data_IF_321458368900
#
_entry.id   IF_321458368900
#
_cell.length_a   1.000
_cell.length_b   1.000
_cell.length_c   1.000
_cell.angle_alpha   90.00
_cell.angle_beta   90.00
_cell.angle_gamma   90.00
#
_symmetry.space_group_name_H-M   'P 1'
#
loop_
_entity.id
_entity.type
_entity.pdbx_description
1 polymer ?
#
# COMPACT_ATOMS: atom_id res chain seq x y z
N UNK A 1 -12.79 7.43 69.38
CA UNK A 1 -12.05 6.11 68.84
C UNK A 1 -13.03 5.45 68.35
N UNK A 2 -13.05 5.06 66.84
CA UNK A 2 -11.59 4.69 66.11
C UNK A 2 -11.23 3.11 67.06
N UNK A 3 -11.28 1.91 66.32
CA UNK A 3 -11.72 1.73 63.95
C UNK A 3 -11.56 0.61 64.22
N UNK A 4 -11.82 -0.34 62.91
CA UNK A 4 -12.25 -0.04 61.64
C UNK A 4 -12.34 -1.13 60.99
N UNK A 5 -13.81 -1.05 60.02
CA UNK A 5 -14.30 -2.50 58.83
C UNK A 5 -13.49 -2.35 58.04
N UNK A 6 -13.01 -3.13 57.92
CA UNK A 6 -11.78 -3.78 56.86
C UNK A 6 -12.70 -4.35 55.97
N UNK A 7 -12.76 -2.96 54.63
CA UNK A 7 -13.18 -3.20 53.14
C UNK A 7 -12.18 -3.82 52.06
N UNK A 8 -12.38 -4.41 51.80
CA UNK A 8 -11.59 -5.20 50.17
C UNK A 8 -11.16 -4.81 49.45
N UNK A 9 -10.82 -3.20 48.91
CA UNK A 9 -10.90 -2.35 48.18
C UNK A 9 -9.78 -3.21 47.11
N UNK A 10 -10.58 -3.77 45.68
CA UNK A 10 -9.93 -4.61 44.79
C UNK A 10 -9.20 -3.52 44.06
N UNK A 11 -7.77 -3.28 43.52
CA UNK A 11 -7.24 -2.59 42.90
C UNK A 11 -7.59 -2.95 41.36
N UNK A 12 -7.52 -1.59 40.78
CA UNK A 12 -7.89 -2.13 39.29
C UNK A 12 -6.08 -1.64 38.87
N UNK A 13 -5.90 -3.23 38.74
CA UNK A 13 -4.84 -3.60 37.67
C UNK A 13 -4.33 -2.78 36.73
N UNK A 14 -3.32 -1.91 36.69
CA UNK A 14 -2.75 -1.15 35.59
C UNK A 14 -2.50 -2.29 34.59
N UNK A 15 -3.51 -2.73 33.43
CA UNK A 15 -3.27 -3.62 32.52
C UNK A 15 -2.60 -2.81 31.28
N UNK A 16 -1.54 -3.60 30.69
CA UNK A 16 -1.52 -2.57 29.38
C UNK A 16 -2.61 -2.41 28.66
N UNK A 17 -2.70 -0.96 27.82
CA UNK A 17 -4.22 -0.42 27.50
C UNK A 17 -3.45 -1.68 25.74
N UNK A 18 -4.48 -1.40 24.84
CA UNK A 18 -4.52 -2.02 23.60
C UNK A 18 -3.26 -1.44 22.84
N UNK A 19 -2.04 -1.53 23.13
CA UNK A 19 -0.82 -0.75 22.46
C UNK A 19 -1.48 -1.28 20.48
N UNK A 20 -1.38 -0.11 19.96
CA UNK A 20 -1.50 -0.78 18.91
C UNK A 20 -0.06 -1.08 18.33
N UNK A 21 0.11 -2.37 18.42
CA UNK A 21 0.88 -3.11 17.87
C UNK A 21 1.76 -2.14 16.39
N UNK A 22 2.73 -1.37 16.17
CA UNK A 22 3.25 -1.31 15.12
C UNK A 22 4.25 -2.62 14.93
N UNK A 23 3.39 -3.74 14.29
CA UNK A 23 4.05 -4.68 13.18
C UNK A 23 4.42 -4.24 11.97
N UNK A 24 5.41 -3.09 11.71
CA UNK A 24 5.86 -3.10 10.46
C UNK A 24 6.63 -3.98 9.99
N UNK A 25 5.50 -5.12 9.05
CA UNK A 25 5.46 -6.70 8.89
C UNK A 25 7.17 -6.24 8.22
N UNK A 26 8.30 -6.71 8.43
CA UNK A 26 9.49 -7.21 7.98
C UNK A 26 9.73 -8.48 6.84
N UNK A 27 10.35 -8.18 5.60
CA UNK A 27 9.68 -9.07 4.86
C UNK A 27 8.79 -9.06 3.97
N UNK A 28 8.27 -7.83 3.58
CA UNK A 28 6.77 -7.74 3.23
C UNK A 28 7.00 -7.96 1.61
N UNK A 29 7.90 -7.48 0.98
CA UNK A 29 8.37 -7.00 -0.02
C UNK A 29 9.64 -7.98 -0.47
N UNK A 30 10.24 -8.87 0.27
CA UNK A 30 11.52 -10.09 -0.29
C UNK A 30 11.47 -10.83 -1.66
N UNK A 31 10.09 -11.56 -1.71
CA UNK A 31 9.85 -12.65 -2.87
C UNK A 31 9.47 -11.85 -3.74
N UNK A 32 8.60 -10.50 -4.50
CA UNK A 32 8.60 -9.27 -5.05
C UNK A 32 10.34 -8.41 -5.82
N UNK A 33 11.11 -8.50 -4.59
CA UNK A 33 12.03 -7.67 -4.60
C UNK A 33 13.13 -8.35 -5.17
N UNK A 34 13.46 -9.65 -4.68
CA UNK A 34 14.10 -10.19 -5.39
C UNK A 34 14.69 -10.08 -7.41
N UNK A 35 13.23 -10.48 -7.99
CA UNK A 35 13.54 -10.01 -9.44
C UNK A 35 13.40 -8.31 -9.76
N UNK A 36 13.12 -8.17 -8.64
CA UNK A 36 13.23 -6.45 -9.06
C UNK A 36 14.82 -5.90 -8.87
N UNK A 37 14.90 -6.50 -8.27
CA UNK A 37 16.93 -6.31 -8.13
C UNK A 37 17.49 -6.24 -8.98
N UNK A 38 17.30 -7.85 -9.63
CA UNK A 38 17.84 -8.11 -11.03
C UNK A 38 17.26 -7.44 -12.26
N UNK A 39 16.11 -7.60 -12.36
CA UNK A 39 16.13 -6.43 -13.44
C UNK A 39 16.67 -4.81 -13.06
N UNK A 40 16.98 -4.65 -12.22
CA UNK A 40 17.80 -3.27 -11.73
C UNK A 40 18.99 -3.36 -12.60
N UNK A 41 19.80 -4.17 -12.83
CA UNK A 41 21.22 -5.12 -13.30
C UNK A 41 22.09 -5.83 -11.52
N UNK A 42 21.40 -6.15 -11.11
CA UNK A 42 22.11 -6.93 -10.14
C UNK A 42 22.02 -8.83 -10.37
N UNK A 43 22.49 -9.59 -9.33
CA UNK A 43 22.99 -10.56 -9.73
C UNK A 43 21.44 -11.68 -9.58
N UNK A 44 21.29 -12.41 -10.73
CA UNK A 44 19.60 -13.41 -10.10
C UNK A 44 19.45 -13.92 -8.84
N UNK A 45 20.87 -14.07 -7.87
CA UNK A 45 20.43 -14.25 -6.59
C UNK A 45 21.25 -13.16 -5.99
N UNK A 46 20.38 -12.43 -5.64
CA UNK A 46 21.00 -11.21 -4.82
C UNK A 46 21.30 -11.66 -3.36
N UNK A 47 22.05 -11.04 -2.41
CA UNK A 47 22.33 -11.50 -1.12
C UNK A 47 20.98 -10.97 -0.10
N UNK A 48 21.12 -11.73 0.61
CA UNK A 48 19.87 -11.66 1.71
C UNK A 48 19.81 -10.55 2.59
N UNK A 49 20.60 -9.66 2.37
CA UNK A 49 21.18 -8.51 3.45
C UNK A 49 20.64 -7.10 2.89
N UNK A 50 21.30 -7.39 1.23
CA UNK A 50 20.53 -6.42 0.48
C UNK A 50 19.37 -6.35 0.31
N UNK A 51 18.58 -7.40 0.12
CA UNK A 51 17.34 -7.98 -0.18
C UNK A 51 16.32 -6.89 1.12
N UNK A 52 16.77 -7.24 2.00
CA UNK A 52 16.44 -6.98 3.81
C UNK A 52 16.78 -5.34 4.32
N UNK A 53 17.77 -5.40 3.44
CA UNK A 53 17.93 -3.23 3.62
C UNK A 53 16.86 -2.81 2.28
N UNK A 54 16.58 -3.35 0.97
CA UNK A 54 15.75 -2.49 0.27
C UNK A 54 14.70 -2.75 0.75
N UNK A 55 14.09 -3.53 1.39
CA UNK A 55 12.57 -4.03 1.94
C UNK A 55 12.51 -3.08 2.90
N UNK A 56 12.85 -2.50 4.00
CA UNK A 56 13.19 -1.73 4.98
C UNK A 56 13.40 -0.39 4.43
N UNK A 57 14.09 0.13 2.98
CA UNK A 57 13.88 1.38 2.38
C UNK A 57 12.79 1.57 1.54
N UNK A 58 12.51 0.59 1.03
CA UNK A 58 10.75 0.74 0.15
C UNK A 58 10.15 0.85 1.28
N UNK A 59 9.88 0.52 2.38
CA UNK A 59 8.99 0.68 3.02
C UNK A 59 8.95 2.49 3.87
N UNK A 60 9.84 2.64 4.24
CA UNK A 60 9.75 4.09 4.75
C UNK A 60 10.19 5.00 3.19
N UNK A 61 10.25 4.66 1.84
CA UNK A 61 9.94 5.81 0.79
C UNK A 61 8.45 5.39 0.50
N UNK A 62 7.99 4.47 0.92
CA UNK A 62 6.21 4.21 0.06
C UNK A 62 5.77 5.30 1.61
N UNK A 63 5.75 5.31 2.29
CA UNK A 63 5.31 5.68 3.88
C UNK A 63 5.22 6.93 3.83
N UNK A 64 6.99 7.64 3.44
CA UNK A 64 7.26 9.56 2.91
C UNK A 64 6.12 9.78 2.11
N UNK A 65 6.30 8.88 1.04
CA UNK A 65 5.47 9.79 -0.07
C UNK A 65 3.64 9.88 0.36
N UNK A 66 3.23 8.63 0.76
CA UNK A 66 2.12 8.44 1.04
C UNK A 66 1.54 9.61 2.39
N UNK A 67 2.87 10.27 3.30
CA UNK A 67 2.60 11.14 4.19
C UNK A 67 2.74 12.32 3.42
N UNK A 68 3.40 12.83 2.31
CA UNK A 68 3.45 13.49 1.59
C UNK A 68 2.07 14.11 0.55
N UNK A 69 1.29 12.71 0.39
CA UNK A 69 0.40 13.09 -0.71
C UNK A 69 -1.12 12.86 0.40
N UNK A 70 -0.56 12.82 1.84
CA UNK A 70 -2.19 12.85 2.95
C UNK A 70 -2.04 14.84 3.11
N UNK A 71 -0.57 15.05 3.17
CA UNK A 71 -0.41 16.55 3.47
C UNK A 71 -1.00 17.63 2.13
N UNK A 72 -0.68 17.01 1.28
CA UNK A 72 -1.75 17.59 -0.10
C UNK A 72 -3.06 17.50 -0.52
N UNK A 73 -3.51 15.81 -0.02
CA UNK A 73 -5.02 16.01 0.20
C UNK A 73 -5.80 16.71 1.36
N UNK A 74 -4.90 17.29 2.65
CA UNK A 74 -5.50 17.71 3.96
C UNK A 74 -6.91 18.42 3.75
N UNK A 75 -7.40 19.42 2.49
CA UNK A 75 -8.35 20.43 2.55
C UNK A 75 -9.44 19.08 2.37
N UNK A 76 -9.05 18.67 1.38
CA UNK A 76 -9.93 17.51 0.66
C UNK A 76 -10.65 16.08 1.82
N UNK A 77 -9.74 15.98 2.61
CA UNK A 77 -9.85 14.22 3.77
C UNK A 77 -9.87 13.21 2.61
N UNK A 78 -9.28 13.28 1.51
CA UNK A 78 -9.19 11.95 0.75
C UNK A 78 -8.06 12.10 -0.27
N UNK A 79 -7.10 11.35 -0.48
CA UNK A 79 -5.89 10.85 -1.19
C UNK A 79 -6.35 11.04 -2.83
N UNK A 80 -5.84 11.44 -3.66
CA UNK A 80 -6.12 11.25 -5.13
C UNK A 80 -4.90 11.19 -5.84
N UNK A 81 -4.54 10.43 -7.33
CA UNK A 81 -3.92 10.42 -8.35
C UNK A 81 -2.98 11.85 -8.15
N UNK A 82 -3.84 12.94 -8.14
CA UNK A 82 -3.50 14.66 -8.41
C UNK A 82 -2.32 14.72 -7.53
N UNK A 83 -3.02 14.24 -6.09
CA UNK A 83 -1.88 14.57 -5.21
C UNK A 83 -0.37 13.97 -5.27
N UNK A 84 -0.41 12.65 -5.86
CA UNK A 84 1.19 11.99 -6.10
C UNK A 84 1.53 12.64 -7.67
N UNK A 85 1.00 12.91 -8.25
CA UNK A 85 1.41 13.60 -9.62
C UNK A 85 1.87 15.06 -9.17
N UNK A 86 1.30 15.56 -8.00
CA UNK A 86 1.74 17.18 -7.45
C UNK A 86 3.04 17.08 -6.82
N UNK A 87 3.28 15.44 -5.90
CA UNK A 87 4.59 15.37 -5.39
C UNK A 87 5.47 15.08 -6.18
N UNK A 88 5.49 14.42 -7.35
CA UNK A 88 6.42 14.09 -8.58
C UNK A 88 6.32 15.04 -9.62
N UNK A 89 6.00 16.22 -9.72
CA UNK A 89 6.04 17.07 -10.31
C UNK A 89 7.19 17.46 -11.00
N UNK A 90 8.62 17.37 -10.02
CA UNK A 90 9.47 17.99 -10.12
C UNK A 90 10.51 17.12 -10.65
N UNK A 91 10.19 15.64 -10.88
CA UNK A 91 11.20 14.44 -11.40
C UNK A 91 10.26 13.78 -12.96
N UNK A 92 10.63 14.30 -13.78
CA UNK A 92 10.16 13.97 -15.12
C UNK A 92 9.95 12.77 -15.82
N UNK A 93 10.78 12.05 -15.02
CA UNK A 93 10.47 10.53 -15.52
C UNK A 93 9.71 9.67 -14.98
N UNK A 94 9.38 10.24 -13.40
CA UNK A 94 8.62 9.62 -12.83
C UNK A 94 7.08 9.62 -13.21
N UNK A 95 7.06 11.46 -13.49
CA UNK A 95 5.61 11.94 -13.92
C UNK A 95 5.50 11.16 -15.13
N UNK A 96 6.35 11.07 -16.47
CA UNK A 96 6.19 10.52 -17.75
C UNK A 96 5.66 8.88 -17.34
N UNK A 97 5.96 7.99 -16.90
CA UNK A 97 6.28 6.45 -16.10
C UNK A 97 4.46 6.62 -15.31
N UNK A 98 4.00 7.67 -14.79
CA UNK A 98 2.98 7.55 -14.17
C UNK A 98 1.57 7.79 -15.20
N UNK A 99 1.88 9.12 -16.16
CA UNK A 99 1.12 9.04 -17.33
C UNK A 99 0.96 7.92 -18.08
N UNK A 100 1.89 7.60 -18.72
CA UNK A 100 2.24 5.95 -19.23
C UNK A 100 1.50 4.98 -18.40
N UNK A 101 1.22 5.04 -17.20
CA UNK A 101 1.07 3.59 -16.53
C UNK A 101 -0.89 3.70 -16.34
N UNK A 102 -1.22 5.20 -16.29
CA UNK A 102 -2.98 5.65 -16.38
C UNK A 102 -3.30 4.95 -17.34
N UNK A 103 -2.60 5.60 -18.62
CA UNK A 103 -3.21 5.25 -19.90
C UNK A 103 -3.21 3.76 -20.25
N UNK A 104 -1.99 2.72 -20.20
CA UNK A 104 -1.89 1.94 -19.87
C UNK A 104 -3.38 0.79 -19.28
N UNK A 105 -3.59 1.18 -17.91
CA UNK A 105 -4.73 1.47 -17.33
C UNK A 105 -5.93 0.81 -18.11
N UNK A 106 -5.99 2.55 -18.55
CA UNK A 106 -7.65 2.52 -19.03
C UNK A 106 -7.66 1.73 -20.61
N UNK A 107 -6.79 1.57 -21.47
CA UNK A 107 -6.62 0.61 -22.40
C UNK A 107 -7.53 -0.58 -22.04
N UNK A 108 -6.03 -0.97 -20.94
CA UNK A 108 -6.77 -2.97 -21.15
C UNK A 108 -8.31 -2.65 -19.99
N UNK A 109 -8.74 -1.99 -19.26
CA UNK A 109 -10.08 -1.36 -19.13
C UNK A 109 -10.91 -1.63 -19.97
N UNK A 110 -11.04 -1.01 -21.06
CA UNK A 110 -11.76 -1.01 -22.47
C UNK A 110 -11.81 -1.68 -23.22
N UNK A 111 -10.43 -2.69 -23.47
CA UNK A 111 -10.25 -3.61 -24.20
C UNK A 111 -10.78 -4.72 -23.40
N UNK A 112 -11.06 -5.06 -21.65
CA UNK A 112 -11.94 -5.84 -21.11
C UNK A 112 -13.50 -5.82 -21.38
N UNK A 113 -14.12 -4.50 -21.29
CA UNK A 113 -15.17 -4.29 -21.22
C UNK A 113 -15.90 -4.29 -22.50
N UNK A 114 -15.05 -4.65 -24.08
CA UNK A 114 -15.88 -4.39 -25.33
C UNK A 114 -15.15 -6.37 -25.30
N UNK A 115 -14.58 -7.25 -24.91
CA UNK A 115 -14.59 -8.67 -24.45
C UNK A 115 -15.98 -9.28 -23.89
N UNK A 116 -15.92 -8.39 -22.82
CA UNK A 116 -17.16 -8.77 -21.86
C UNK A 116 -18.78 -8.48 -22.63
N UNK A 117 -19.19 -7.27 -23.72
CA UNK A 117 -19.72 -6.74 -24.30
C UNK A 117 -20.17 -8.20 -25.90
N UNK A 118 -18.82 -8.82 -26.27
CA UNK A 118 -18.55 -9.73 -27.01
C UNK A 118 -19.63 -10.92 -26.34
N UNK A 119 -19.39 -11.56 -25.14
CA UNK A 119 -19.74 -12.63 -24.96
C UNK A 119 -21.03 -12.71 -24.73
N UNK A 120 -21.97 -11.74 -24.28
CA UNK A 120 -23.32 -11.87 -23.68
C UNK A 120 -24.28 -11.49 -25.52
N UNK A 121 -23.73 -11.20 -26.46
CA UNK A 121 -23.94 -11.23 -27.81
C UNK A 121 -24.10 -12.74 -27.94
N UNK A 122 -23.41 -13.89 -27.64
CA UNK A 122 -23.12 -15.05 -28.18
C UNK A 122 -23.95 -16.02 -27.67
N UNK A 123 -24.87 -15.38 -26.56
CA UNK A 123 -25.68 -16.66 -25.93
C UNK A 123 -26.63 -16.85 -26.99
N UNK A 124 -26.96 -18.11 -27.38
CA UNK A 124 -27.81 -18.57 -28.38
C UNK A 124 -29.52 -18.33 -27.36
N UNK A 125 -30.26 -17.51 -28.49
CA UNK A 125 -32.08 -17.85 -27.79
C UNK A 125 -32.23 -19.42 -27.59
N UNK A 126 -32.22 -19.99 -26.85
CA UNK A 126 -33.11 -21.71 -26.09
C UNK A 126 -34.28 -21.40 -26.88
N UNK A 127 -34.74 -20.70 -28.32
CA UNK A 127 -35.92 -21.54 -28.53
C UNK A 127 -36.36 -22.47 -28.40
N UNK A 128 -37.72 -23.04 -28.16
CA UNK A 128 -38.35 -23.97 -27.48
C UNK A 128 -39.39 -24.62 -28.62
#
# INVERSE_FOLDING_TARGET
MSDFQGTSAREPGSGPGPGRRKTVRKGMFVRDLKPMIYGAGDVPQPASDTVALMDDLIIDYIAEMCLKAAKVAEKRGKVKVDDVKFILRKDPKKMARVEELIYMDDHIRKAKQIVDMNEVETAPDRQN
#
